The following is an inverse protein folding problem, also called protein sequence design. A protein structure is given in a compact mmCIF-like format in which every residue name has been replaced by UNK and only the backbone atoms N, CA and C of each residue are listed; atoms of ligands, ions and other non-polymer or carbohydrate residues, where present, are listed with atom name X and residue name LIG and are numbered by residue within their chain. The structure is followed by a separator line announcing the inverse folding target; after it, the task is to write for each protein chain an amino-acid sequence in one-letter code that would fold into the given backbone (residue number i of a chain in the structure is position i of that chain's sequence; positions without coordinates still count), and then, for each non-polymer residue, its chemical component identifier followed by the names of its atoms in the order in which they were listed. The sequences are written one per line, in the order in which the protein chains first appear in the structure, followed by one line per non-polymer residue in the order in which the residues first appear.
data_IF_624597850560
#
_entry.id   IF_624597850560
#
_cell.length_a   1.000
_cell.length_b   1.000
_cell.length_c   1.000
_cell.angle_alpha   90.00
_cell.angle_beta   90.00
_cell.angle_gamma   90.00
#
_symmetry.space_group_name_H-M   'P 1'
#
loop_
_entity.id
_entity.type
_entity.pdbx_description
1 polymer ?
#
# COMPACT_ATOMS: atom_id res chain seq x y z
N UNK A 1 -2.30 15.64 -4.55
CA UNK A 1 -1.56 14.25 -4.31
C UNK A 1 -1.25 13.76 -5.06
N UNK A 2 -0.16 13.62 -4.74
CA UNK A 2 1.03 12.48 -5.85
C UNK A 2 1.12 10.73 -5.35
N UNK A 3 1.22 9.81 -6.47
CA UNK A 3 1.97 8.94 -6.40
C UNK A 3 2.70 8.48 -7.03
N UNK A 4 3.45 9.90 -7.60
CA UNK A 4 4.38 9.72 -8.16
C UNK A 4 5.79 10.83 -7.45
N UNK A 5 6.32 10.67 -6.75
CA UNK A 5 6.86 11.80 -5.95
C UNK A 5 8.08 12.46 -6.47
N UNK A 6 8.99 11.23 -7.36
CA UNK A 6 10.48 11.85 -7.67
C UNK A 6 9.62 12.82 -9.50
N UNK A 7 8.51 12.76 -9.88
CA UNK A 7 8.02 13.70 -10.74
C UNK A 7 7.61 14.75 -10.31
N UNK A 8 6.81 15.04 -9.24
CA UNK A 8 6.15 15.99 -8.58
C UNK A 8 7.35 16.81 -8.14
N UNK A 9 8.61 16.06 -7.45
CA UNK A 9 9.96 17.13 -7.37
C UNK A 9 10.42 17.85 -8.45
N UNK A 10 10.25 17.07 -9.01
CA UNK A 10 11.17 17.37 -10.86
C UNK A 10 10.40 18.79 -11.49
N UNK A 11 8.87 18.67 -11.29
CA UNK A 11 8.30 19.96 -11.66
C UNK A 11 8.11 21.15 -11.07
N UNK A 12 9.01 20.89 -10.05
CA UNK A 12 8.85 21.98 -8.76
C UNK A 12 7.54 22.48 -8.10
N UNK A 13 6.61 21.28 -7.72
CA UNK A 13 5.29 21.71 -7.49
C UNK A 13 5.30 22.40 -5.53
N UNK A 14 4.71 23.33 -5.89
CA UNK A 14 4.73 24.34 -4.70
C UNK A 14 4.49 23.20 -3.43
N UNK A 15 3.23 22.64 -3.19
CA UNK A 15 2.97 21.85 -2.38
C UNK A 15 2.44 20.74 -2.77
N UNK A 16 2.51 19.57 -2.23
CA UNK A 16 2.13 18.28 -2.39
C UNK A 16 2.32 17.36 -1.02
N UNK A 17 1.08 16.74 -1.32
CA UNK A 17 1.62 15.27 -0.73
C UNK A 17 1.29 13.89 -1.15
N UNK A 18 2.63 13.08 -0.89
CA UNK A 18 2.57 11.95 -1.47
C UNK A 18 1.97 10.79 -1.15
N UNK A 19 1.14 10.02 -2.14
CA UNK A 19 0.29 8.59 -1.18
C UNK A 19 1.27 7.61 -1.64
N UNK A 20 1.30 6.18 -1.20
CA UNK A 20 1.38 5.09 -1.81
C UNK A 20 0.84 4.04 -1.97
N UNK A 21 -0.33 4.89 -3.28
CA UNK A 21 -1.03 4.00 -3.51
C UNK A 21 -0.87 4.13 -5.29
N UNK A 22 -1.29 2.98 -6.16
CA UNK A 22 -1.06 2.63 -7.62
C UNK A 22 -1.91 3.88 -7.94
N UNK A 23 -1.09 4.00 -9.25
CA UNK A 23 -1.53 5.27 -10.22
C UNK A 23 -3.10 4.87 -10.76
N UNK A 24 -3.77 6.21 -10.83
CA UNK A 24 -4.87 6.10 -10.93
C UNK A 24 -6.29 6.12 -9.54
N UNK A 25 -5.42 5.78 -8.65
CA UNK A 25 -6.48 5.32 -7.43
C UNK A 25 -5.75 6.14 -6.07
N UNK A 26 -5.33 7.75 -6.44
CA UNK A 26 -5.03 8.32 -5.61
C UNK A 26 -5.36 9.33 -4.61
N UNK A 27 -7.22 8.80 -4.65
CA UNK A 27 -8.37 8.85 -3.62
C UNK A 27 -8.72 8.38 -2.89
N UNK A 28 -8.10 6.40 -2.63
CA UNK A 28 -8.48 6.10 -1.89
C UNK A 28 -9.18 4.61 -2.76
N UNK A 29 -9.84 3.81 -1.80
CA UNK A 29 -10.28 2.51 -2.46
C UNK A 29 -12.02 2.62 -2.98
N UNK A 30 -12.14 1.93 -4.16
CA UNK A 30 -13.57 2.18 -4.50
C UNK A 30 -14.44 1.59 -3.40
N UNK A 31 -15.91 2.58 -3.57
CA UNK A 31 -17.18 2.44 -2.42
C UNK A 31 -16.31 2.51 -1.34
N UNK A 32 -15.25 3.00 -0.67
CA UNK A 32 -15.00 3.80 0.69
C UNK A 32 -15.06 5.31 1.33
N UNK A 33 -16.31 5.41 1.15
CA UNK A 33 -16.65 6.50 1.46
C UNK A 33 -15.71 7.52 2.38
N UNK A 34 -15.60 7.17 3.67
CA UNK A 34 -15.02 7.45 5.11
C UNK A 34 -13.62 7.40 5.20
N UNK A 35 -12.61 6.15 4.11
CA UNK A 35 -11.24 6.13 4.00
C UNK A 35 -11.30 7.48 2.71
N UNK A 36 -11.31 7.55 1.98
CA UNK A 36 -11.96 8.83 0.87
C UNK A 36 -11.45 10.03 1.49
N UNK A 37 -12.73 10.48 2.65
CA UNK A 37 -12.96 11.65 2.72
C UNK A 37 -11.59 11.90 3.90
N UNK A 38 -11.18 11.01 5.04
CA UNK A 38 -10.24 11.31 5.78
C UNK A 38 -8.88 11.40 4.91
N UNK A 39 -8.27 10.91 3.79
CA UNK A 39 -7.53 11.13 2.81
C UNK A 39 -7.60 12.38 1.93
N UNK A 40 -8.31 12.90 1.71
CA UNK A 40 -9.05 14.26 1.08
C UNK A 40 -8.53 15.29 2.21
N UNK A 41 -9.36 14.96 2.98
CA UNK A 41 -9.06 16.09 4.25
C UNK A 41 -7.60 15.91 4.65
N UNK A 42 -6.86 15.01 4.97
CA UNK A 42 -5.57 15.04 5.10
C UNK A 42 -4.34 15.81 3.83
N UNK A 43 -4.92 15.81 2.40
CA UNK A 43 -4.37 16.66 1.66
C UNK A 43 -4.65 17.86 1.70
N UNK A 44 -6.13 18.21 2.01
CA UNK A 44 -6.44 19.56 2.25
C UNK A 44 -5.85 20.34 3.49
N UNK A 45 -5.50 19.80 4.50
CA UNK A 45 -4.93 20.01 5.98
C UNK A 45 -3.23 20.42 5.59
N UNK A 46 -3.11 19.57 4.89
CA UNK A 46 -1.59 19.68 4.38
C UNK A 46 -1.29 21.36 3.58
N UNK A 47 -2.24 22.01 3.00
CA UNK A 47 -1.80 22.95 2.53
C UNK A 47 -1.52 24.23 3.56
N UNK A 48 -2.26 23.78 4.23
CA UNK A 48 -2.11 24.77 6.14
C UNK A 48 -0.25 23.96 6.68
N UNK A 49 -0.16 22.60 6.99
CA UNK A 49 0.79 22.98 7.57
C UNK A 49 2.12 22.85 6.47
N UNK A 50 2.43 23.26 5.23
CA UNK A 50 3.41 23.18 4.16
C UNK A 50 3.84 24.76 4.56
N UNK A 51 4.67 24.92 5.03
CA UNK A 51 5.16 26.38 5.10
C UNK A 51 6.04 26.78 3.84
N UNK A 52 6.64 26.05 3.53
CA UNK A 52 7.97 26.04 2.54
C UNK A 52 7.47 25.64 1.38
N UNK A 53 8.23 26.47 -0.09
CA UNK A 53 7.39 25.77 -1.19
C UNK A 53 8.32 24.44 -1.59
N UNK A 54 8.15 23.86 -2.58
CA UNK A 54 8.88 22.25 -3.11
C UNK A 54 8.81 21.73 -2.04
N UNK A 55 7.49 21.61 -0.76
CA UNK A 55 7.73 20.57 0.13
C UNK A 55 6.96 19.57 -0.13
N UNK A 56 6.82 18.47 -0.60
CA UNK A 56 6.07 16.92 -0.18
C UNK A 56 6.32 16.54 0.46
N UNK A 57 5.23 16.24 1.36
CA UNK A 57 4.68 15.35 2.37
C UNK A 57 4.72 14.26 2.32
N UNK A 58 4.68 13.43 3.31
CA UNK A 58 4.02 11.73 2.80
C UNK A 58 3.44 11.10 3.70
N UNK A 59 2.32 10.87 3.27
CA UNK A 59 1.03 10.49 3.90
C UNK A 59 1.29 9.15 4.39
N UNK A 60 0.89 8.86 5.63
CA UNK A 60 1.27 7.85 6.78
C UNK A 60 0.31 6.07 5.87
N UNK A 61 -0.45 6.58 4.96
CA UNK A 61 -1.22 5.20 4.43
C UNK A 61 -1.03 4.97 3.47
N UNK A 62 -1.08 3.29 3.16
CA UNK A 62 -1.02 2.83 2.57
C UNK A 62 -2.34 2.22 1.66
N UNK A 63 -2.01 1.80 0.65
CA UNK A 63 -3.34 1.03 -0.29
C UNK A 63 -3.61 -0.28 0.42
N UNK A 64 -5.06 -0.26 0.73
CA UNK A 64 -5.67 -1.52 1.34
C UNK A 64 -5.07 -1.72 3.09
N UNK A 65 -4.45 -0.73 3.49
CA UNK A 65 -4.17 -0.56 4.71
C UNK A 65 -4.23 0.80 5.50
N UNK A 66 -5.40 0.38 5.28
CA UNK A 66 -6.75 2.06 6.36
C UNK A 66 -6.35 1.44 7.18
N UNK A 67 -6.18 2.41 8.57
CA UNK A 67 -6.78 2.25 9.76
C UNK A 67 -8.41 2.28 10.03
N UNK A 68 -9.17 2.92 8.96
CA UNK A 68 -10.03 2.75 9.20
C UNK A 68 -10.91 1.84 8.68
N UNK A 69 -11.52 0.68 8.90
CA UNK A 69 -12.49 -0.38 8.62
C UNK A 69 -13.93 -0.27 8.07
N UNK A 70 -13.85 0.03 6.66
CA UNK A 70 -15.38 0.27 6.69
C UNK A 70 -15.80 -0.93 5.62
N UNK A 71 -17.26 -1.34 5.30
CA UNK A 71 -17.49 -2.19 3.60
C UNK A 71 -17.84 -1.32 3.07
N UNK A 72 -18.07 -1.86 2.04
CA UNK A 72 -17.56 -1.01 0.36
C UNK A 72 -19.50 -0.51 0.09
N UNK A 73 -19.38 0.75 0.23
CA UNK A 73 -20.79 1.12 -0.25
C UNK A 73 -21.09 1.26 -1.93
N UNK A 74 -20.34 0.86 -2.72
CA UNK A 74 -20.38 0.76 -4.16
C UNK A 74 -19.34 -0.43 -4.49
N UNK A 75 -20.10 -1.83 -5.01
CA UNK A 75 -19.56 -3.02 -5.49
C UNK A 75 -19.63 -2.63 -7.15
N UNK A 76 -19.47 -1.85 -8.10
CA UNK A 76 -19.28 -2.03 -9.18
C UNK A 76 -18.12 -2.65 -9.79
N UNK A 77 -17.96 -3.25 -10.47
CA UNK A 77 -17.27 -4.01 -11.14
C UNK A 77 -16.55 -3.29 -12.17
N UNK A 78 -14.94 -3.23 -12.03
CA UNK A 78 -13.91 -2.54 -12.78
C UNK A 78 -13.57 -3.33 -14.74
N UNK A 79 -14.74 -2.86 -15.63
CA UNK A 79 -14.45 -2.45 -17.02
C UNK A 79 -12.96 -2.49 -17.34
N UNK A 80 -12.48 -2.90 -16.82
CA UNK A 80 -11.17 -2.38 -17.46
C UNK A 80 -10.67 -3.90 -18.06
N UNK A 81 -9.32 -3.78 -19.23
CA UNK A 81 -8.60 -5.08 -19.77
C UNK A 81 -8.68 -6.02 -18.40
N UNK A 82 -8.67 -7.23 -18.70
CA UNK A 82 -9.13 -8.36 -17.54
C UNK A 82 -8.21 -9.65 -18.03
N UNK A 83 -7.15 -10.22 -17.77
CA UNK A 83 -6.90 -11.38 -18.16
C UNK A 83 -7.32 -12.07 -17.18
N UNK A 84 -7.22 -13.38 -17.49
CA UNK A 84 -8.02 -14.11 -16.49
C UNK A 84 -7.22 -15.04 -15.72
N UNK A 85 -5.82 -15.17 -15.94
CA UNK A 85 -4.60 -15.41 -15.26
C UNK A 85 -3.88 -14.12 -14.04
N UNK A 86 -4.46 -13.21 -14.70
CA UNK A 86 -4.29 -11.97 -14.34
C UNK A 86 -4.67 -11.81 -13.02
N UNK A 87 -5.81 -11.15 -13.29
CA UNK A 87 -7.31 -11.79 -11.86
C UNK A 87 -6.71 -12.19 -10.29
N UNK A 88 -6.36 -13.41 -10.37
CA UNK A 88 -5.92 -13.65 -9.28
C UNK A 88 -4.83 -13.21 -8.10
N UNK A 89 -3.79 -12.93 -9.18
CA UNK A 89 -2.35 -12.30 -8.86
C UNK A 89 -2.55 -11.30 -7.38
N UNK A 90 -3.46 -10.46 -7.37
CA UNK A 90 -3.77 -9.45 -6.53
C UNK A 90 -4.27 -9.91 -5.08
N UNK A 91 -5.21 -10.86 -5.47
CA UNK A 91 -5.52 -11.67 -4.24
C UNK A 91 -5.18 -12.57 -3.76
N UNK A 92 -4.16 -13.15 -4.44
CA UNK A 92 -3.45 -14.18 -3.72
C UNK A 92 -2.26 -13.42 -2.91
N UNK A 93 -1.85 -11.83 -3.43
CA UNK A 93 -0.58 -11.00 -2.92
C UNK A 93 -1.52 -10.82 -1.42
N UNK A 94 -2.23 -9.88 -1.48
CA UNK A 94 -3.07 -9.82 -0.29
C UNK A 94 -3.70 -10.79 0.97
N UNK A 95 -3.87 -12.66 0.43
CA UNK A 95 -3.82 -13.37 1.22
C UNK A 95 -2.51 -14.02 1.60
N UNK A 96 -1.76 -13.71 0.56
CA UNK A 96 0.06 -13.91 1.43
C UNK A 96 0.25 -13.09 2.42
N UNK A 97 0.20 -11.53 2.32
CA UNK A 97 0.61 -10.43 3.27
C UNK A 97 -0.73 -10.76 4.33
N UNK A 98 -1.38 -11.65 4.21
CA UNK A 98 -2.42 -11.60 5.11
C UNK A 98 -1.74 -12.96 6.24
N UNK A 99 -1.10 -14.17 5.38
CA UNK A 99 -0.78 -15.04 6.21
C UNK A 99 0.44 -15.17 7.37
N UNK A 100 1.37 -13.82 6.52
CA UNK A 100 2.26 -13.13 7.06
C UNK A 100 2.36 -12.67 8.10
N UNK A 101 1.39 -11.75 8.06
CA UNK A 101 1.14 -10.96 9.41
C UNK A 101 0.97 -12.01 10.35
N UNK A 102 -0.01 -12.79 10.46
CA UNK A 102 -0.51 -13.54 11.42
C UNK A 102 1.21 -14.86 11.70
N UNK A 103 1.39 -15.02 10.86
CA UNK A 103 2.95 -15.59 10.75
C UNK A 103 3.78 -14.74 12.44
N UNK A 104 3.94 -13.71 11.87
CA UNK A 104 4.89 -12.41 12.74
C UNK A 104 4.62 -12.01 13.36
N UNK A 105 3.51 -12.00 13.91
CA UNK A 105 2.55 -12.16 15.32
C UNK A 105 2.78 -13.10 15.99
N UNK A 106 2.60 -14.78 15.38
CA UNK A 106 3.10 -15.87 16.56
C UNK A 106 4.58 -15.90 16.75
N UNK A 107 5.18 -15.36 16.13
CA UNK A 107 7.00 -15.00 16.10
C UNK A 107 6.85 -14.14 17.16
N UNK A 108 6.65 -13.18 17.16
CA UNK A 108 6.60 -11.96 18.52
C UNK A 108 6.02 -12.98 19.60
N UNK A 109 4.42 -13.48 19.47
CA UNK A 109 4.30 -13.99 20.91
C UNK A 109 5.35 -14.91 21.27
N UNK A 110 5.99 -15.77 20.73
CA UNK A 110 7.03 -17.15 20.93
C UNK A 110 7.87 -16.15 21.52
N UNK A 111 8.46 -15.10 21.69
CA UNK A 111 9.60 -14.08 21.49
C UNK A 111 8.72 -13.50 23.21
N UNK A 112 8.16 -13.25 23.24
CA UNK A 112 7.51 -12.29 24.39
C UNK A 112 7.44 -13.65 25.50
N UNK A 113 6.97 -14.94 25.26
CA UNK A 113 7.22 -16.02 25.97
C UNK A 113 8.52 -16.32 26.51
N UNK A 114 8.92 -16.32 25.68
CA UNK A 114 10.35 -16.78 26.27
C UNK A 114 11.34 -15.52 26.93
N UNK A 115 10.93 -14.45 26.92
CA UNK A 115 11.71 -13.17 27.50
C UNK A 115 10.99 -13.35 28.82
N UNK A 116 9.90 -13.96 29.02
CA UNK A 116 9.38 -14.01 30.44
C UNK A 116 9.48 -15.14 30.97
N UNK A 117 10.64 -16.24 30.46
CA UNK A 117 10.87 -17.27 31.00
C UNK A 117 11.72 -16.67 32.52
N UNK A 118 11.92 -18.06 33.29
CA UNK A 118 13.03 -17.78 34.60
C UNK A 118 14.14 -17.62 33.95
N UNK A 119 14.48 -17.95 33.42
CA UNK A 119 16.02 -18.02 32.60
C UNK A 119 15.80 -17.87 30.99
N UNK A 120 16.13 -16.65 30.72
CA UNK A 120 15.93 -16.74 28.88
C UNK A 120 17.64 -16.68 27.92
N UNK A 121 16.62 -18.01 27.22
CA UNK A 121 17.77 -18.48 26.10
C UNK A 121 17.63 -17.13 25.22
N UNK A 122 18.98 -16.54 25.27
CA UNK A 122 19.07 -15.25 24.64
C UNK A 122 19.49 -15.58 23.47
N UNK A 123 20.32 -16.55 23.15
CA UNK A 123 20.56 -17.31 21.51
C UNK A 123 19.50 -17.53 21.01
N UNK A 124 18.54 -17.68 21.30
CA UNK A 124 16.86 -18.46 20.43
C UNK A 124 15.81 -17.42 20.36
N UNK A 125 16.20 -15.95 21.60
CA UNK A 125 15.35 -14.89 21.52
C UNK A 125 16.11 -14.16 20.43
N UNK A 126 17.32 -13.94 19.86
CA UNK A 126 17.86 -13.19 19.08
C UNK A 126 17.64 -14.12 17.83
N UNK A 127 17.79 -15.13 17.64
CA UNK A 127 17.43 -15.93 15.84
C UNK A 127 15.71 -16.14 15.69
N UNK A 128 15.08 -16.00 16.64
CA UNK A 128 13.81 -15.67 16.55
C UNK A 128 13.39 -13.93 15.69
N UNK A 129 14.04 -12.82 16.89
CA UNK A 129 14.14 -11.46 16.32
C UNK A 129 14.80 -11.24 14.80
N UNK A 130 15.67 -12.42 14.67
CA UNK A 130 16.03 -11.95 12.86
C UNK A 130 15.61 -12.41 12.09
N UNK A 131 14.70 -13.59 12.77
CA UNK A 131 13.68 -14.14 11.70
C UNK A 131 12.70 -13.43 11.54
N UNK A 132 12.04 -12.69 12.24
CA UNK A 132 10.86 -11.95 12.63
C UNK A 132 11.00 -10.47 11.85
N UNK A 133 12.13 -10.33 11.63
CA UNK A 133 12.50 -9.09 10.81
C UNK A 133 13.03 -9.29 9.74
N UNK A 134 13.30 -10.35 8.92
CA UNK A 134 13.30 -10.74 7.65
C UNK A 134 11.98 -11.30 7.17
N UNK A 135 11.03 -11.64 7.94
CA UNK A 135 9.50 -11.93 7.83
C UNK A 135 8.48 -10.43 7.82
N UNK A 136 9.14 -9.30 8.46
CA UNK A 136 8.47 -8.00 8.36
C UNK A 136 8.91 -7.44 7.13
N UNK A 137 10.41 -7.69 6.81
CA UNK A 137 11.05 -7.06 5.09
C UNK A 137 9.99 -8.20 4.15
N UNK A 138 10.16 -9.22 4.27
CA UNK A 138 9.26 -9.81 3.35
C UNK A 138 7.62 -9.51 2.92
N UNK A 139 6.93 -9.20 4.15
CA UNK A 139 5.88 -8.80 4.25
C UNK A 139 5.94 -7.27 3.36
N UNK A 140 6.49 -6.00 3.87
CA UNK A 140 6.65 -4.86 3.12
C UNK A 140 6.89 -5.45 2.01
N UNK A 141 8.21 -6.16 1.32
CA UNK A 141 8.31 -6.50 -0.22
C UNK A 141 6.54 -6.78 -0.53
N UNK A 142 5.83 -7.84 -0.26
CA UNK A 142 4.55 -8.24 -0.79
C UNK A 142 3.59 -7.39 -1.30
N UNK A 143 3.72 -6.66 0.19
CA UNK A 143 2.49 -5.83 0.48
C UNK A 143 2.23 -4.18 0.04
N UNK A 144 3.64 -3.95 -0.65
CA UNK A 144 4.25 -2.60 -1.24
C UNK A 144 4.60 -2.83 -2.44
N UNK A 145 6.14 -3.25 -2.89
CA UNK A 145 6.56 -3.38 -3.63
C UNK A 145 6.00 -4.35 -4.58
N UNK A 146 5.72 -5.19 -4.73
CA UNK A 146 4.96 -6.48 -5.63
C UNK A 146 3.99 -6.06 -6.23
N UNK A 147 2.79 -5.59 -5.13
CA UNK A 147 1.63 -5.44 -5.48
C UNK A 147 1.45 -4.29 -6.07
N UNK A 148 2.34 -3.06 -5.76
CA UNK A 148 2.42 -2.28 -6.80
C UNK A 148 3.09 -2.02 -8.31
N UNK A 149 4.01 -3.02 -8.19
CA UNK A 149 4.81 -3.16 -9.53
C UNK A 149 3.34 -3.75 -10.17
N UNK A 150 2.83 -5.00 -9.80
CA UNK A 150 1.61 -5.39 -10.44
C UNK A 150 0.74 -4.54 -10.88
N UNK A 151 0.01 -3.87 -10.24
CA UNK A 151 -0.68 -2.83 -10.51
C UNK A 151 -0.41 -1.68 -11.72
N UNK A 152 0.51 -1.33 -11.40
CA UNK A 152 1.61 -0.73 -13.07
C UNK A 152 1.15 -1.23 -13.85
N UNK A 153 1.50 -2.73 -14.05
CA UNK A 153 2.03 -3.74 -14.79
C UNK A 153 0.04 -3.45 -16.04
N UNK A 154 -0.41 -4.04 -14.94
CA UNK A 154 -1.86 -4.27 -15.68
C UNK A 154 -2.46 -2.52 -15.93
N UNK A 155 -2.68 -1.74 -15.21
CA UNK A 155 -2.78 -0.17 -15.51
C UNK A 155 -2.32 0.12 -17.01
N UNK A 156 -0.89 -0.66 -17.32
CA UNK A 156 -0.09 -0.03 -18.33
C UNK A 156 -0.69 -0.59 -19.41
N UNK A 157 -0.89 -1.89 -19.59
CA UNK A 157 -1.71 -2.89 -20.42
C UNK A 157 -3.07 -2.47 -20.39
N UNK A 158 -3.78 -2.05 -19.92
CA UNK A 158 -5.19 -1.42 -20.00
C UNK A 158 -4.79 -0.14 -20.74
N UNK A 159 -4.44 0.34 -20.57
CA UNK A 159 -4.17 1.76 -21.25
C UNK A 159 -3.37 1.63 -22.77
N UNK A 160 -2.94 0.73 -22.96
CA UNK A 160 -2.19 -0.02 -24.33
C UNK A 160 -3.09 -0.60 -25.58
N UNK A 161 -4.03 -1.45 -24.39
CA UNK A 161 -4.98 -1.67 -25.24
C UNK A 161 -6.37 -0.99 -25.76
N UNK A 162 -6.26 -0.13 -25.12
CA UNK A 162 -7.62 1.17 -25.48
C UNK A 162 -7.01 2.07 -25.76
N UNK A 163 -5.89 2.16 -26.50
CA UNK A 163 -5.01 2.61 -27.55
C UNK A 163 -5.03 1.99 -28.87
N UNK A 164 -4.44 0.85 -29.17
CA UNK A 164 -4.29 0.10 -29.40
C UNK A 164 -6.11 0.26 -30.42
N UNK A 165 -7.39 -0.15 -29.62
CA UNK A 165 -8.81 0.02 -30.20
C UNK A 165 -9.07 1.28 -30.70
N UNK A 166 -8.73 2.36 -30.46
CA UNK A 166 -8.13 3.61 -31.41
C UNK A 166 -9.29 4.83 -29.84
N UNK A 167 -9.53 4.22 -28.99
CA UNK A 167 -10.35 4.60 -27.99
C UNK A 167 -9.50 5.47 -27.36
N UNK A 168 -8.36 5.98 -27.41
CA UNK A 168 -7.33 7.20 -26.79
C UNK A 168 -6.60 7.70 -27.85
N UNK A 169 -6.78 9.14 -27.79
CA UNK A 169 -6.19 9.66 -28.88
C UNK A 169 -4.72 10.21 -28.33
#
# INVERSE_FOLDING_TARGET
MSVQPHITAAIGAPRAINVKFPAGNQVGECGKPIQQRKLLTEALESIFSIKSANTILQSPYRWRRFPIVEEPVFMGESNGPTHPEAMPIGPALDKLSEKITIYNQWLQEKIQGENKSQIPNESYISGLSMQLERSKELLELIDSEALDQYREILNAIATLELRGQGRFV
#
